data_IF_322727787854
#
_entry.id   IF_322727787854
#
_cell.length_a   1.000
_cell.length_b   1.000
_cell.length_c   1.000
_cell.angle_alpha   90.00
_cell.angle_beta   90.00
_cell.angle_gamma   90.00
#
_symmetry.space_group_name_H-M   'P 1'
#
loop_
_entity.id
_entity.type
_entity.pdbx_description
1 polymer ?
#
# COMPACT_ATOMS: atom_id res chain seq x y z
N UNK A 1 7.98 13.81 -9.34
CA UNK A 1 8.39 12.44 -9.78
C UNK A 1 9.68 12.83 -8.25
N UNK A 2 10.85 13.80 -8.82
CA UNK A 2 12.22 14.36 -7.97
C UNK A 2 11.61 14.25 -6.26
N UNK A 3 10.33 14.66 -6.18
CA UNK A 3 9.65 14.63 -4.48
C UNK A 3 8.90 13.74 -4.13
N UNK A 4 8.56 12.88 -5.01
CA UNK A 4 8.07 11.70 -4.54
C UNK A 4 8.80 10.60 -3.94
N UNK A 5 8.37 10.68 -2.13
CA UNK A 5 9.14 9.62 -1.24
C UNK A 5 9.03 7.98 -1.83
N UNK A 6 7.96 7.74 -2.06
CA UNK A 6 8.19 6.58 -2.50
C UNK A 6 8.73 6.26 -4.08
N UNK A 7 9.07 7.13 -5.00
CA UNK A 7 9.85 7.00 -5.64
C UNK A 7 11.47 6.94 -5.27
N UNK A 8 11.78 8.25 -3.98
CA UNK A 8 13.05 7.96 -4.00
C UNK A 8 13.49 6.67 -2.60
N UNK A 9 12.46 6.36 -2.09
CA UNK A 9 12.46 4.66 -1.96
C UNK A 9 12.92 3.62 -2.40
N UNK A 10 12.18 3.54 -3.92
CA UNK A 10 12.39 2.62 -5.14
C UNK A 10 13.95 3.04 -5.71
N UNK A 11 14.23 4.45 -5.75
CA UNK A 11 15.60 4.54 -6.10
C UNK A 11 16.88 4.22 -4.98
N UNK A 12 16.17 3.93 -3.58
CA UNK A 12 17.08 3.85 -2.74
C UNK A 12 17.90 4.95 -2.16
N UNK A 13 17.56 6.14 -2.28
CA UNK A 13 17.81 7.48 -1.74
C UNK A 13 17.30 7.31 -0.33
N UNK A 14 15.99 6.20 0.00
CA UNK A 14 15.56 7.01 1.35
C UNK A 14 15.35 5.50 1.64
N UNK A 15 16.17 4.74 2.57
CA UNK A 15 15.77 3.70 3.76
C UNK A 15 14.60 3.34 3.84
N UNK A 16 13.92 1.77 3.52
CA UNK A 16 12.56 1.61 3.90
C UNK A 16 12.96 -0.03 4.21
N UNK A 17 11.74 -0.58 5.16
CA UNK A 17 12.01 -1.65 5.74
C UNK A 17 11.24 -2.54 4.43
N UNK A 18 11.65 -3.90 3.06
CA UNK A 18 10.40 -4.39 2.54
C UNK A 18 10.08 -5.33 2.63
N UNK A 19 9.13 -5.47 3.42
CA UNK A 19 8.22 -6.92 3.86
C UNK A 19 8.96 -7.63 2.65
N UNK A 20 8.02 -7.24 1.22
CA UNK A 20 8.02 -8.26 -0.36
C UNK A 20 8.39 -7.17 -1.35
N UNK A 21 8.97 -8.01 -2.25
CA UNK A 21 9.38 -7.24 -3.71
C UNK A 21 9.15 -7.76 -4.55
N UNK A 22 8.68 -7.93 -5.93
CA UNK A 22 7.96 -8.49 -7.23
C UNK A 22 8.75 -7.54 -8.12
N UNK A 23 8.36 -8.14 -9.37
CA UNK A 23 9.04 -6.66 -10.10
C UNK A 23 7.83 -5.62 -10.45
N UNK A 24 6.59 -5.92 -10.08
CA UNK A 24 6.11 -4.77 -9.93
C UNK A 24 5.65 -3.64 -9.06
N UNK A 25 5.93 -4.44 -7.56
CA UNK A 25 5.18 -3.71 -6.43
C UNK A 25 6.24 -3.95 -5.15
N UNK A 26 6.59 -3.13 -4.65
CA UNK A 26 7.14 -3.59 -2.92
C UNK A 26 5.81 -2.93 -2.32
N UNK A 27 6.10 -3.94 -0.54
CA UNK A 27 5.26 -3.81 0.03
C UNK A 27 5.97 -3.41 1.43
N UNK A 28 5.81 -2.47 2.27
CA UNK A 28 6.43 -1.38 3.54
C UNK A 28 5.74 -1.44 4.41
N UNK A 29 6.41 -1.66 5.84
CA UNK A 29 5.42 -1.38 7.17
C UNK A 29 5.36 0.65 6.87
N UNK A 30 3.82 0.68 7.15
CA UNK A 30 3.74 2.28 7.41
C UNK A 30 4.46 2.67 8.54
N UNK A 31 5.63 3.97 7.99
CA UNK A 31 5.89 4.67 9.22
C UNK A 31 4.95 5.13 10.51
N UNK A 32 3.76 5.92 9.81
CA UNK A 32 3.12 5.87 11.33
C UNK A 32 1.79 5.03 10.92
N UNK A 33 1.51 4.32 11.39
CA UNK A 33 0.47 3.12 11.72
C UNK A 33 -0.72 3.24 11.98
N UNK A 34 -1.55 3.27 11.68
CA UNK A 34 -3.20 4.04 11.36
C UNK A 34 -3.83 2.20 12.48
N UNK A 35 -3.11 1.54 12.62
CA UNK A 35 -3.98 -0.30 13.29
C UNK A 35 -2.54 -0.78 13.40
N UNK A 36 -3.01 -1.92 14.08
CA UNK A 36 -1.78 -2.90 14.91
C UNK A 36 -1.07 -3.65 13.49
N UNK A 37 -1.45 -3.69 12.17
CA UNK A 37 -1.04 -3.76 11.22
C UNK A 37 -1.18 -3.05 9.91
N UNK A 38 -0.64 -2.20 10.12
CA UNK A 38 -0.57 -1.20 8.50
C UNK A 38 0.82 -1.64 7.61
N UNK A 39 0.54 -1.83 6.42
CA UNK A 39 1.07 -2.24 5.10
C UNK A 39 0.88 -1.41 3.91
N UNK A 40 1.97 -0.75 3.53
CA UNK A 40 1.27 -0.11 1.94
C UNK A 40 2.02 -0.98 1.19
N UNK A 41 1.28 -1.49 -0.17
CA UNK A 41 1.65 -1.79 -1.23
C UNK A 41 1.64 -0.77 -2.73
N UNK A 42 2.51 -0.77 -2.75
CA UNK A 42 3.12 0.76 -3.73
C UNK A 42 3.83 -0.11 -5.14
N UNK A 43 2.79 0.15 -6.48
CA UNK A 43 3.56 -0.24 -7.71
C UNK A 43 5.26 0.67 -8.50
N UNK A 44 5.78 -0.49 -8.01
CA UNK A 44 7.53 0.70 -8.73
C UNK A 44 7.23 1.54 -9.70
N UNK A 45 6.41 1.53 -11.21
CA UNK A 45 5.97 2.86 -11.83
C UNK A 45 4.96 3.35 -11.45
N UNK A 46 5.61 5.01 -11.20
CA UNK A 46 4.71 6.30 -10.95
C UNK A 46 3.21 5.99 -11.25
N UNK A 47 2.10 5.41 -10.76
CA UNK A 47 1.40 5.76 -10.71
C UNK A 47 0.59 6.71 -10.14
N UNK A 48 -0.24 7.90 -10.42
CA UNK A 48 -0.10 9.05 -9.27
C UNK A 48 -1.34 8.48 -8.00
N UNK A 49 -2.47 7.78 -8.55
CA UNK A 49 -3.57 7.17 -7.47
C UNK A 49 -4.46 6.13 -8.31
N UNK A 50 -5.27 5.70 -8.22
CA UNK A 50 -6.25 4.55 -8.47
C UNK A 50 -6.54 4.93 -9.88
N UNK A 51 -7.11 5.96 -10.47
CA UNK A 51 -7.26 6.47 -11.09
C UNK A 51 -6.70 6.33 -12.62
N UNK A 52 -5.54 6.17 -12.13
CA UNK A 52 -4.23 5.93 -13.69
C UNK A 52 -3.95 4.28 -13.70
N UNK A 53 -4.33 3.83 -12.91
CA UNK A 53 -4.27 2.56 -12.33
C UNK A 53 -4.83 1.73 -13.67
N UNK A 54 -3.91 0.50 -13.88
CA UNK A 54 -4.79 -0.57 -14.72
C UNK A 54 -5.00 -1.49 -14.09
N UNK A 55 -6.49 -2.28 -14.83
CA UNK A 55 -6.77 -3.33 -13.89
C UNK A 55 -5.55 -4.41 -13.31
N UNK A 56 -4.50 -5.05 -14.05
CA UNK A 56 -3.44 -5.29 -13.72
C UNK A 56 -2.73 -5.51 -12.46
N UNK A 57 -2.60 -4.18 -12.27
CA UNK A 57 -1.71 -3.83 -11.06
C UNK A 57 -2.37 -3.72 -9.90
N UNK A 58 -4.04 -3.57 -10.22
CA UNK A 58 -5.04 -3.62 -8.90
C UNK A 58 -5.06 -4.79 -8.54
N UNK A 59 -4.83 -6.03 -9.14
CA UNK A 59 -5.13 -7.54 -9.34
C UNK A 59 -3.77 -7.71 -8.56
N UNK A 60 -2.79 -7.86 -9.07
CA UNK A 60 -1.64 -7.91 -8.34
C UNK A 60 -1.08 -7.28 -6.76
N UNK A 61 -1.65 -5.67 -6.68
CA UNK A 61 -1.84 -5.64 -5.30
C UNK A 61 -2.66 -6.30 -4.45
N UNK A 62 -3.83 -6.76 -4.80
CA UNK A 62 -4.86 -7.33 -4.30
C UNK A 62 -4.27 -8.75 -3.47
N UNK A 63 -3.60 -9.38 -4.66
CA UNK A 63 -3.11 -10.67 -4.33
C UNK A 63 -2.28 -10.90 -3.47
N UNK A 64 -1.16 -9.68 -3.54
CA UNK A 64 -0.30 -9.60 -2.52
C UNK A 64 -0.47 -9.33 -1.08
N UNK A 65 -1.54 -8.16 -0.83
CA UNK A 65 -2.12 -7.95 0.15
C UNK A 65 -2.75 -9.11 1.06
N UNK A 66 -3.59 -10.06 0.14
CA UNK A 66 -3.79 -10.99 0.91
C UNK A 66 -3.09 -12.06 1.22
N UNK A 67 -2.24 -12.26 0.42
CA UNK A 67 -0.98 -13.47 0.46
C UNK A 67 -0.44 -12.59 2.36
N UNK A 68 -0.13 -11.66 2.53
CA UNK A 68 0.90 -10.83 3.65
C UNK A 68 -0.19 -10.76 4.64
N UNK A 69 -1.29 -10.70 4.45
CA UNK A 69 -2.28 -10.81 5.68
C UNK A 69 -2.58 -12.37 6.35
N UNK A 70 -2.54 -13.55 4.88
CA UNK A 70 -2.91 -14.47 5.30
C UNK A 70 -1.85 -14.91 6.44
N UNK A 71 -0.44 -14.51 5.63
CA UNK A 71 1.18 -15.03 6.60
C UNK A 71 0.56 -14.66 7.76
N UNK A 72 0.64 -12.99 8.28
CA UNK A 72 0.21 -12.83 9.78
C UNK A 72 -0.50 -13.24 10.49
N UNK A 73 -1.80 -13.93 9.71
CA UNK A 73 -3.03 -14.99 10.47
C UNK A 73 -3.80 -13.99 10.91
N UNK A 74 -4.24 -12.94 10.04
CA UNK A 74 -5.11 -11.40 9.83
C UNK A 74 -6.00 -11.91 8.96
N UNK A 75 -7.23 -11.88 9.55
CA UNK A 75 -8.53 -12.58 8.58
C UNK A 75 -9.11 -10.86 9.27
N UNK A 76 -9.30 -9.98 9.82
CA UNK A 76 -9.97 -8.91 10.14
C UNK A 76 -9.74 -7.51 9.67
N UNK A 77 -9.63 -6.91 8.62
CA UNK A 77 -8.61 -5.80 7.62
C UNK A 77 -9.80 -5.20 6.79
N UNK A 78 -8.94 -3.38 6.72
CA UNK A 78 -9.83 -2.57 5.83
C UNK A 78 -8.65 -2.18 4.76
N UNK A 79 -9.13 -2.15 3.37
CA UNK A 79 -8.35 -1.98 2.61
C UNK A 79 -8.80 -0.54 1.95
N UNK A 80 -7.78 0.30 1.95
CA UNK A 80 -7.87 2.08 1.47
C UNK A 80 -6.96 1.88 0.75
N UNK A 81 -7.73 3.04 -0.35
CA UNK A 81 -6.41 3.78 -1.44
C UNK A 81 -6.98 5.03 -1.53
N UNK A 82 -6.64 6.19 -1.48
CA UNK A 82 -7.07 7.57 -1.69
C UNK A 82 -6.46 8.00 -3.52
N UNK A 83 -7.57 9.03 -3.59
CA UNK A 83 -7.46 9.44 -5.10
C UNK A 83 -7.87 10.93 -5.32
N UNK A 84 -7.12 11.36 -6.00
CA UNK A 84 -7.45 12.86 -6.32
C UNK A 84 -7.20 14.45 -5.03
N UNK A 85 -7.79 14.20 -4.63
CA UNK A 85 -7.53 15.41 -3.67
C UNK A 85 -7.25 14.79 -2.21
N UNK A 86 -8.15 13.63 -1.90
CA UNK A 86 -8.03 12.58 -0.45
C UNK A 86 -6.38 12.25 -0.89
N UNK A 87 -5.63 12.43 -1.56
CA UNK A 87 -4.30 11.25 -1.89
C UNK A 87 -3.21 12.37 -1.72
N UNK A 88 -2.49 12.35 -0.07
CA UNK A 88 -1.48 13.12 0.35
C UNK A 88 -0.29 13.09 -0.10
N UNK A 89 0.49 11.40 -1.14
CA UNK A 89 1.15 11.43 -1.33
C UNK A 89 0.85 11.00 -3.33
N UNK A 90 0.94 11.44 -4.22
CA UNK A 90 0.91 11.55 -5.47
C UNK A 90 1.54 10.26 -5.92
N UNK A 91 1.53 9.11 -5.71
CA UNK A 91 2.37 7.62 -5.73
C UNK A 91 1.32 6.94 -5.27
N UNK A 92 0.39 6.22 -6.31
CA UNK A 92 -0.29 5.20 -5.57
C UNK A 92 0.10 4.58 -4.93
N UNK A 93 -0.52 4.03 -3.54
CA UNK A 93 -0.31 3.04 -2.67
C UNK A 93 -1.76 2.70 -1.62
N UNK A 94 -1.58 1.11 -1.81
CA UNK A 94 -2.66 0.96 -0.97
C UNK A 94 -2.83 0.55 0.18
N UNK A 95 -3.40 1.03 1.46
CA UNK A 95 -3.23 0.61 2.84
C UNK A 95 -4.21 -0.76 3.51
N UNK A 96 -3.42 -1.80 3.74
CA UNK A 96 -3.60 -3.14 4.33
C UNK A 96 -3.63 -2.40 5.89
N UNK A 97 -4.95 -2.34 6.65
CA UNK A 97 -5.26 -2.28 8.17
C UNK A 97 -5.62 -3.68 8.49
N UNK A 98 -4.63 -4.14 9.36
CA UNK A 98 -5.16 -5.48 9.77
C UNK A 98 -5.89 -5.02 11.33
N UNK A 99 -6.38 -6.05 12.17
CA UNK A 99 -6.49 -6.25 12.88
C UNK A 99 -7.85 -5.33 13.55
N UNK A 100 -8.63 -4.96 12.47
CA UNK A 100 -9.47 -3.70 12.36
C UNK A 100 -11.43 -4.73 13.03
N UNK A 101 -11.63 -3.34 14.22
CA UNK A 101 -12.62 -3.86 14.50
C UNK A 101 -13.87 -3.00 13.96
N UNK A 102 -15.04 -3.80 13.82
CA UNK A 102 -16.55 -3.03 13.46
C UNK A 102 -16.55 -1.63 14.16
N UNK A 103 -16.15 -0.18 13.83
CA UNK A 103 -16.50 0.72 14.36
C UNK A 103 -18.21 1.37 13.52
N UNK A 104 -18.29 0.89 12.62
CA UNK A 104 -19.51 1.74 11.66
C UNK A 104 -20.70 1.01 12.18
N UNK A 105 -21.46 2.36 12.84
CA UNK A 105 -22.74 1.72 13.25
C UNK A 105 -23.63 1.29 11.63
N UNK A 106 -24.54 0.52 11.39
CA UNK A 106 -25.21 0.32 10.08
C UNK A 106 -26.78 0.83 10.96
#
# INVERSE_FOLDING_TARGET
MKDCVFCKILAGDIASDILRETENLIAINDINPQAGVHILIIPKRHISDIIGADDAIWVEIKKMGLELMKEKGINNFRIVTNAGNAAAVKHMHVHFLGEIVVDRKL
#
